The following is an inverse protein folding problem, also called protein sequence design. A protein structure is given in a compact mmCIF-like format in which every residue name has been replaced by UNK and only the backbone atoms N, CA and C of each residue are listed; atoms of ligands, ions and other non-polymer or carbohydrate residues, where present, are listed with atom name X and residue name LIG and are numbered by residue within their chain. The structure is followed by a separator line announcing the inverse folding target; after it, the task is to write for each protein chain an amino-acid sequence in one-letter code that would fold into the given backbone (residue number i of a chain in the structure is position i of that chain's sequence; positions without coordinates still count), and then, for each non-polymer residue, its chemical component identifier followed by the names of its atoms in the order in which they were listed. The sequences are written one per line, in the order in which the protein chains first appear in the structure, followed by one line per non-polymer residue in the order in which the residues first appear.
data_IF_031274079503
#
_entry.id   IF_031274079503
#
_cell.length_a   1.000
_cell.length_b   1.000
_cell.length_c   1.000
_cell.angle_alpha   90.00
_cell.angle_beta   90.00
_cell.angle_gamma   90.00
#
_symmetry.space_group_name_H-M   'P 1'
#
loop_
_entity.id
_entity.type
_entity.pdbx_description
1 polymer ?
#
# COMPACT_ATOMS: atom_id res chain seq x y z
N UNK A 1 51.67 29.52 62.69
CA UNK A 1 50.02 29.50 63.13
C UNK A 1 49.83 30.91 62.49
N UNK A 2 48.88 31.40 61.31
CA UNK A 2 47.61 30.15 60.54
C UNK A 2 47.46 31.19 59.87
N UNK A 3 47.65 30.93 58.08
CA UNK A 3 47.13 31.84 56.96
C UNK A 3 45.88 31.45 56.89
N UNK A 4 45.30 32.73 57.05
CA UNK A 4 43.52 32.89 56.78
C UNK A 4 42.98 32.85 55.23
N UNK A 5 43.09 31.75 55.15
CA UNK A 5 42.26 31.28 54.16
C UNK A 5 40.65 31.83 53.29
N UNK A 6 40.24 32.66 52.58
CA UNK A 6 39.39 33.13 52.61
C UNK A 6 38.69 33.02 51.61
N UNK A 7 38.20 31.46 51.76
CA UNK A 7 37.32 31.01 50.26
C UNK A 7 35.95 31.84 49.99
N UNK A 8 35.86 32.91 48.61
CA UNK A 8 34.69 33.66 48.36
C UNK A 8 33.59 32.44 48.61
N UNK A 9 32.56 32.79 49.35
CA UNK A 9 31.03 32.23 49.47
C UNK A 9 30.20 32.89 48.00
N UNK A 10 30.16 31.89 47.13
CA UNK A 10 29.22 31.92 45.77
C UNK A 10 27.87 32.20 46.29
N UNK A 11 27.28 33.28 46.36
CA UNK A 11 26.28 33.35 46.70
C UNK A 11 25.46 32.13 46.01
N UNK A 12 24.44 31.91 46.97
CA UNK A 12 23.46 30.21 46.48
C UNK A 12 22.55 30.60 45.12
N UNK A 13 22.04 31.94 45.25
CA UNK A 13 21.75 33.01 44.23
C UNK A 13 22.24 32.63 42.75
N UNK A 14 24.06 33.01 43.12
CA UNK A 14 24.73 32.74 41.33
C UNK A 14 25.29 31.85 41.34
N UNK A 15 25.06 30.85 42.29
CA UNK A 15 25.06 29.25 41.71
C UNK A 15 24.31 28.28 41.11
N UNK A 16 22.81 28.95 41.80
CA UNK A 16 21.51 28.60 40.84
C UNK A 16 21.07 28.90 39.55
N UNK A 17 21.96 30.56 39.77
CA UNK A 17 21.35 31.11 38.36
C UNK A 17 22.86 30.40 37.11
N UNK A 18 23.75 30.18 37.50
CA UNK A 18 24.90 29.49 36.96
C UNK A 18 24.25 28.02 36.56
N UNK A 19 23.87 27.01 37.29
CA UNK A 19 23.43 25.81 37.13
C UNK A 19 22.32 25.92 35.65
N UNK A 20 21.30 26.42 35.78
CA UNK A 20 19.87 26.76 35.56
C UNK A 20 20.59 27.32 34.01
N UNK A 21 21.51 28.27 33.99
CA UNK A 21 21.84 28.55 32.32
C UNK A 21 22.74 27.65 31.32
N UNK A 22 23.40 26.18 32.62
CA UNK A 22 23.90 25.37 32.04
C UNK A 22 23.11 24.77 31.54
N UNK A 23 21.88 24.12 32.31
CA UNK A 23 20.98 22.96 31.66
C UNK A 23 20.64 23.87 30.57
N UNK A 24 19.95 25.22 30.29
CA UNK A 24 19.25 25.38 29.10
C UNK A 24 20.20 25.45 28.07
N UNK A 25 21.02 25.67 28.23
CA UNK A 25 22.20 25.39 27.45
C UNK A 25 22.74 24.12 26.87
N UNK A 26 22.29 23.33 27.34
CA UNK A 26 22.46 22.01 27.68
C UNK A 26 21.27 21.18 26.38
N UNK A 27 19.98 21.88 27.17
CA UNK A 27 18.70 21.46 26.60
C UNK A 27 18.69 22.45 25.46
N UNK A 28 19.28 23.38 24.66
CA UNK A 28 19.35 23.94 23.29
C UNK A 28 20.22 23.04 22.80
N UNK A 29 21.75 23.23 23.23
CA UNK A 29 22.32 22.11 22.13
C UNK A 29 21.46 20.70 22.13
N UNK A 30 20.93 19.70 23.08
CA UNK A 30 20.13 18.80 22.56
C UNK A 30 18.77 18.72 21.60
N UNK A 31 18.24 19.90 21.80
CA UNK A 31 17.14 20.73 20.36
C UNK A 31 17.37 20.94 19.65
N UNK A 32 19.24 21.51 19.16
CA UNK A 32 19.87 21.85 18.03
C UNK A 32 20.51 20.34 17.41
N UNK A 33 21.12 19.38 18.34
CA UNK A 33 21.73 18.34 17.93
C UNK A 33 20.58 17.24 17.44
N UNK A 34 19.41 17.26 17.76
CA UNK A 34 18.35 16.41 17.33
C UNK A 34 17.82 16.88 16.39
N UNK A 35 17.65 18.16 16.34
CA UNK A 35 17.09 18.80 14.72
C UNK A 35 18.10 18.84 13.59
N UNK A 36 18.83 18.43 13.76
CA UNK A 36 20.98 18.12 12.63
C UNK A 36 20.58 16.99 12.25
N UNK A 37 20.60 15.63 13.34
CA UNK A 37 19.90 14.58 13.12
C UNK A 37 18.90 14.00 12.34
N UNK A 38 17.99 15.34 12.79
CA UNK A 38 16.98 14.81 11.87
C UNK A 38 16.80 15.53 10.32
N UNK A 39 17.40 16.70 10.25
CA UNK A 39 17.66 17.47 9.01
C UNK A 39 18.31 16.62 8.06
N UNK A 40 19.36 15.91 8.61
CA UNK A 40 20.71 15.05 7.73
C UNK A 40 19.41 13.38 7.29
N UNK A 41 18.84 12.90 8.00
CA UNK A 41 18.41 11.77 8.12
C UNK A 41 17.01 12.07 6.92
N UNK A 42 16.72 13.18 6.84
CA UNK A 42 15.43 13.52 6.03
C UNK A 42 15.95 13.54 4.90
N UNK A 43 17.40 14.16 4.68
CA UNK A 43 18.30 14.34 3.54
C UNK A 43 18.80 13.15 2.95
N UNK A 44 19.39 11.40 3.64
CA UNK A 44 19.40 10.85 2.82
C UNK A 44 18.22 10.01 2.53
N UNK A 45 17.35 9.90 3.16
CA UNK A 45 15.82 9.49 2.42
C UNK A 45 15.57 9.98 0.94
N UNK A 46 15.38 11.18 0.97
CA UNK A 46 15.13 12.46 -0.02
C UNK A 46 16.20 11.92 -1.19
N UNK A 47 17.44 12.21 -0.75
CA UNK A 47 18.17 11.35 -1.98
C UNK A 47 18.22 10.36 -2.61
N UNK A 48 17.92 9.26 -1.87
CA UNK A 48 17.69 8.07 -2.59
C UNK A 48 15.92 7.57 -3.05
N UNK A 49 15.48 8.97 -2.68
CA UNK A 49 14.25 8.93 -3.25
C UNK A 49 13.72 9.29 -5.21
N UNK A 50 15.34 10.69 -4.96
CA UNK A 50 15.10 10.96 -6.51
C UNK A 50 16.26 10.19 -7.40
N UNK A 51 16.52 8.85 -7.00
CA UNK A 51 17.23 8.11 -7.40
C UNK A 51 16.04 7.27 -8.76
N UNK A 52 15.45 6.66 -7.65
CA UNK A 52 14.28 5.63 -7.77
C UNK A 52 13.59 6.83 -8.67
N UNK A 53 12.79 7.81 -8.13
CA UNK A 53 12.08 8.33 -9.02
C UNK A 53 12.66 8.88 -10.24
N UNK A 54 13.87 8.96 -10.58
CA UNK A 54 14.54 9.29 -11.75
C UNK A 54 14.49 7.92 -12.90
N UNK A 55 14.25 6.82 -12.27
CA UNK A 55 14.08 5.40 -13.15
C UNK A 55 12.68 5.22 -13.42
N UNK A 56 11.60 5.52 -12.71
CA UNK A 56 10.77 5.28 -13.03
C UNK A 56 10.24 5.81 -14.43
N UNK A 57 10.71 7.65 -14.03
CA UNK A 57 10.05 8.94 -15.34
C UNK A 57 10.88 8.08 -15.99
N UNK A 58 12.24 7.32 -16.66
CA UNK A 58 12.64 7.21 -17.44
C UNK A 58 12.06 5.59 -18.36
N UNK A 59 11.41 4.74 -17.63
CA UNK A 59 10.38 3.95 -18.23
C UNK A 59 9.26 4.20 -18.40
N UNK A 60 8.43 5.36 -17.82
CA UNK A 60 6.99 5.88 -18.05
C UNK A 60 7.29 6.41 -19.47
N UNK A 61 8.04 7.11 -19.71
CA UNK A 61 8.53 7.96 -20.97
C UNK A 61 8.84 6.89 -22.36
N UNK A 62 8.99 5.58 -21.74
CA UNK A 62 9.00 4.74 -23.17
C UNK A 62 7.40 4.04 -23.18
N UNK A 63 6.93 4.00 -21.79
CA UNK A 63 5.44 3.50 -22.20
C UNK A 63 4.26 4.29 -22.70
N UNK A 64 4.51 5.81 -22.41
CA UNK A 64 3.37 6.72 -22.77
C UNK A 64 3.61 6.70 -24.80
N UNK A 65 5.03 6.27 -25.46
CA UNK A 65 4.96 6.61 -26.33
C UNK A 65 4.28 5.36 -27.23
N UNK A 66 3.89 3.89 -26.64
CA UNK A 66 3.30 2.71 -27.09
C UNK A 66 2.09 3.14 -27.04
N UNK A 67 1.57 2.96 -25.87
CA UNK A 67 0.27 3.80 -25.56
C UNK A 67 -0.51 4.42 -26.75
N UNK A 68 0.74 5.74 -26.89
CA UNK A 68 0.13 6.49 -28.05
C UNK A 68 -0.02 6.28 -29.33
N UNK A 69 1.33 5.32 -29.65
CA UNK A 69 0.90 4.57 -30.67
C UNK A 69 -0.22 3.87 -31.18
N UNK A 70 -0.36 2.85 -30.12
CA UNK A 70 -1.76 1.79 -29.80
C UNK A 70 -3.10 2.83 -30.29
N UNK A 71 -3.14 4.13 -29.69
CA UNK A 71 -4.15 4.82 -29.83
C UNK A 71 -4.54 6.06 -31.24
N UNK A 72 -3.38 5.50 -31.76
CA UNK A 72 -3.42 6.27 -33.23
C UNK A 72 -3.42 5.24 -34.22
N UNK A 73 -3.36 4.25 -33.78
CA UNK A 73 -3.82 2.86 -34.80
C UNK A 73 -5.23 2.75 -34.69
N UNK A 74 -5.98 2.53 -33.18
CA UNK A 74 -6.85 2.47 -33.03
C UNK A 74 -8.33 3.53 -33.50
N UNK A 75 -7.37 4.68 -33.77
CA UNK A 75 -8.12 5.66 -34.24
C UNK A 75 -8.11 5.60 -35.95
N UNK A 76 -7.42 5.23 -36.50
CA UNK A 76 -7.16 5.72 -37.92
C UNK A 76 -7.59 3.65 -38.96
N UNK A 77 -8.19 3.18 -38.06
CA UNK A 77 -8.51 1.79 -38.65
C UNK A 77 -9.76 1.39 -38.02
N UNK A 78 -10.63 2.26 -39.72
CA UNK A 78 -12.00 2.30 -39.57
C UNK A 78 -12.89 0.92 -40.06
N UNK A 79 -11.92 -0.54 -39.47
CA UNK A 79 -12.65 -2.06 -39.54
C UNK A 79 -12.68 -2.60 -38.26
N UNK A 80 -12.37 -1.68 -37.16
CA UNK A 80 -12.41 -2.57 -36.08
C UNK A 80 -13.81 -3.35 -36.24
N UNK A 81 -14.29 -4.20 -35.59
CA UNK A 81 -15.07 -5.08 -35.41
C UNK A 81 -15.40 -4.45 -34.33
N UNK A 82 -17.41 -3.67 -34.00
CA UNK A 82 -18.14 -3.86 -33.12
C UNK A 82 -18.47 -4.41 -31.74
N UNK A 83 -18.36 -5.99 -32.34
CA UNK A 83 -18.59 -7.24 -31.65
C UNK A 83 -17.36 -7.52 -30.84
N UNK A 84 -17.35 -7.37 -29.50
CA UNK A 84 -16.37 -8.24 -28.57
C UNK A 84 -16.00 -9.97 -29.21
N UNK A 85 -14.72 -10.34 -28.42
CA UNK A 85 -14.29 -11.67 -28.72
C UNK A 85 -15.77 -12.48 -27.90
N UNK A 86 -16.02 -13.65 -28.11
CA UNK A 86 -16.84 -14.29 -27.36
C UNK A 86 -15.89 -14.99 -26.57
N UNK A 87 -16.28 -14.81 -25.00
CA UNK A 87 -16.06 -15.32 -23.71
C UNK A 87 -15.91 -17.05 -24.04
N UNK A 88 -14.98 -17.35 -22.48
CA UNK A 88 -15.30 -19.14 -22.93
C UNK A 88 -16.74 -19.17 -21.89
N UNK A 89 -17.78 -19.74 -22.66
CA UNK A 89 -19.09 -20.41 -21.82
C UNK A 89 -18.91 -21.17 -21.10
N UNK A 90 -17.88 -21.66 -20.40
CA UNK A 90 -17.64 -23.01 -19.71
C UNK A 90 -17.97 -21.78 -18.07
N UNK A 91 -18.58 -22.69 -17.39
CA UNK A 91 -19.02 -22.10 -15.98
C UNK A 91 -17.09 -21.53 -15.35
N UNK A 92 -17.68 -20.23 -14.68
CA UNK A 92 -16.43 -20.15 -14.13
C UNK A 92 -15.70 -18.36 -14.88
N UNK A 93 -15.33 -17.64 -14.65
CA UNK A 93 -14.46 -16.90 -15.07
C UNK A 93 -13.78 -16.35 -16.07
N UNK A 94 -14.06 -15.57 -16.88
CA UNK A 94 -13.42 -15.56 -18.35
C UNK A 94 -13.04 -13.68 -18.56
N UNK A 95 -11.57 -13.69 -18.78
CA UNK A 95 -11.15 -12.38 -19.25
C UNK A 95 -10.57 -12.23 -20.64
N UNK A 96 -10.98 -11.48 -20.96
CA UNK A 96 -10.82 -11.33 -22.22
C UNK A 96 -10.10 -9.56 -22.60
N UNK A 97 -9.41 -9.90 -23.66
CA UNK A 97 -8.53 -8.77 -23.70
C UNK A 97 -9.13 -8.54 -24.88
N UNK A 98 -9.84 -6.58 -24.34
CA UNK A 98 -10.39 -5.77 -25.57
C UNK A 98 -9.57 -4.24 -25.88
N UNK A 99 -7.64 -5.23 -25.99
CA UNK A 99 -7.14 -3.72 -26.35
C UNK A 99 -7.48 -2.97 -27.75
N UNK A 100 -7.68 -4.21 -28.89
CA UNK A 100 -8.27 -3.37 -29.70
C UNK A 100 -9.28 -3.25 -30.41
N UNK A 101 -10.20 -2.78 -28.94
CA UNK A 101 -11.86 -2.50 -29.29
C UNK A 101 -11.69 -1.63 -28.83
N UNK A 102 -12.58 -0.66 -29.15
CA UNK A 102 -12.77 1.27 -28.71
C UNK A 102 -13.80 0.88 -27.31
N UNK A 103 -13.94 1.93 -26.75
CA UNK A 103 -15.02 1.91 -25.41
C UNK A 103 -16.18 2.29 -26.23
N UNK A 104 -17.59 1.85 -25.93
CA UNK A 104 -18.77 1.74 -26.56
C UNK A 104 -18.70 3.27 -25.78
N UNK A 105 -20.00 4.15 -26.66
CA UNK A 105 -20.39 5.22 -26.10
C UNK A 105 -19.47 5.85 -25.96
N UNK A 106 -18.14 6.56 -25.85
CA UNK A 106 -17.39 7.22 -25.15
C UNK A 106 -18.26 8.25 -25.02
N UNK A 107 -18.05 8.58 -23.27
CA UNK A 107 -18.27 10.41 -22.98
C UNK A 107 -16.86 10.90 -22.25
N UNK A 108 -16.41 12.08 -21.66
CA UNK A 108 -15.36 12.74 -21.26
C UNK A 108 -15.73 12.63 -19.54
N UNK A 109 -15.56 12.73 -18.48
CA UNK A 109 -15.84 12.91 -16.91
C UNK A 109 -14.32 13.60 -16.46
N UNK A 110 -14.47 14.60 -16.12
CA UNK A 110 -13.15 14.89 -15.32
C UNK A 110 -12.99 14.67 -13.50
N UNK A 111 -12.02 14.39 -13.29
CA UNK A 111 -11.79 13.52 -11.90
C UNK A 111 -10.85 14.08 -11.14
N UNK A 112 -10.98 14.51 -9.83
CA UNK A 112 -10.02 14.99 -8.64
C UNK A 112 -8.93 13.81 -8.63
N UNK A 113 -7.74 14.20 -7.97
CA UNK A 113 -7.03 13.36 -7.98
C UNK A 113 -6.61 12.66 -6.50
N UNK A 114 -7.35 13.36 -5.78
CA UNK A 114 -7.55 12.71 -4.87
C UNK A 114 -9.18 11.41 -4.32
N UNK A 115 -9.25 11.79 -4.75
CA UNK A 115 -10.60 11.26 -5.21
C UNK A 115 -10.34 9.47 -5.80
N UNK A 116 -9.59 9.68 -6.39
CA UNK A 116 -8.73 8.23 -7.17
C UNK A 116 -7.88 8.01 -6.55
N UNK A 117 -7.20 8.51 -5.84
CA UNK A 117 -5.72 7.78 -5.22
C UNK A 117 -6.52 6.74 -4.06
N UNK A 118 -7.81 6.80 -4.17
CA UNK A 118 -8.26 5.51 -2.70
C UNK A 118 -9.27 4.29 -3.64
N UNK A 119 -9.29 4.47 -4.75
CA UNK A 119 -9.85 3.23 -5.43
C UNK A 119 -9.35 2.18 -5.32
N UNK A 120 -8.21 1.67 -4.61
CA UNK A 120 -7.58 0.34 -4.34
C UNK A 120 -6.47 -0.13 -5.05
N UNK A 121 -5.98 0.86 -6.50
CA UNK A 121 -4.66 0.25 -7.38
C UNK A 121 -3.11 0.95 -7.73
N UNK A 122 -3.50 1.78 -6.28
CA UNK A 122 -2.19 2.95 -5.79
C UNK A 122 -0.94 1.87 -5.07
N UNK A 123 -0.02 1.84 -6.56
CA UNK A 123 1.36 0.95 -6.25
C UNK A 123 1.96 1.76 -5.18
N UNK A 124 1.83 0.89 -3.85
CA UNK A 124 3.07 1.65 -2.95
C UNK A 124 3.86 0.21 -2.58
N UNK A 125 5.62 0.41 -3.25
CA UNK A 125 6.66 -0.32 -2.56
C UNK A 125 7.96 0.23 -3.47
N UNK A 126 8.92 -0.60 -3.01
CA UNK A 126 10.52 0.18 -2.99
C UNK A 126 10.86 1.18 -4.50
N UNK A 127 9.76 0.82 -5.02
CA UNK A 127 10.57 1.67 -6.06
C UNK A 127 9.30 3.01 -6.45
N UNK A 128 8.46 2.59 -5.89
CA UNK A 128 6.80 3.81 -5.73
C UNK A 128 6.79 4.06 -4.54
N UNK A 129 6.99 5.79 -4.23
CA UNK A 129 6.80 5.49 -3.08
C UNK A 129 5.23 6.40 -3.24
N UNK A 130 4.47 6.32 -1.83
CA UNK A 130 3.02 7.21 -1.51
C UNK A 130 3.51 8.95 -2.29
N UNK A 131 2.49 8.99 -2.80
CA UNK A 131 2.20 10.74 -2.80
C UNK A 131 2.23 11.26 -2.13
N UNK A 132 2.52 12.42 -1.92
CA UNK A 132 3.24 13.73 -0.91
C UNK A 132 1.92 14.26 -0.49
N UNK A 133 0.98 14.24 -1.54
CA UNK A 133 -0.07 15.28 -1.67
C UNK A 133 -1.10 14.00 -1.43
N UNK A 134 -0.80 12.81 -0.82
CA UNK A 134 -1.75 11.91 -0.63
C UNK A 134 -3.00 12.60 0.60
N UNK A 135 -3.84 12.44 0.84
CA UNK A 135 -5.08 12.73 2.01
C UNK A 135 -5.30 11.26 3.15
N UNK A 136 -5.31 11.68 4.01
CA UNK A 136 -5.34 10.67 5.12
C UNK A 136 -6.48 11.29 6.08
N UNK A 137 -7.22 12.18 5.98
CA UNK A 137 -8.26 12.97 6.98
C UNK A 137 -9.51 11.56 6.83
N UNK A 138 -9.97 10.69 5.35
CA UNK A 138 -11.08 9.74 5.74
C UNK A 138 -10.56 8.55 5.96
N UNK A 139 -9.49 8.64 6.89
CA UNK A 139 -8.59 7.33 7.59
C UNK A 139 -9.86 7.11 8.93
N UNK A 140 -10.44 5.51 9.19
CA UNK A 140 -11.16 5.56 10.29
C UNK A 140 -10.17 4.31 11.44
N UNK A 141 -10.55 3.96 12.87
CA UNK A 141 -10.31 3.36 13.46
C UNK A 141 -11.26 2.33 13.01
N UNK A 142 -10.64 0.73 12.64
CA UNK A 142 -10.83 0.02 12.44
C UNK A 142 -11.97 -0.49 13.30
N UNK A 143 -11.95 -0.44 14.90
CA UNK A 143 -12.23 -0.89 15.79
C UNK A 143 -13.60 -0.36 16.03
N UNK A 144 -13.93 1.19 15.81
CA UNK A 144 -14.55 2.18 15.84
C UNK A 144 -16.16 1.61 14.89
N UNK A 145 -15.02 1.38 13.85
CA UNK A 145 -16.18 1.28 12.76
C UNK A 145 -16.37 -0.09 12.21
N UNK A 146 -16.09 -0.97 13.04
CA UNK A 146 -16.33 -2.06 13.35
C UNK A 146 -17.89 -2.39 14.07
N UNK A 147 -17.14 -2.01 15.02
CA UNK A 147 -18.34 -2.05 16.35
C UNK A 147 -20.41 -1.15 15.84
N UNK A 148 -19.74 -0.19 14.77
CA UNK A 148 -20.72 0.60 14.31
C UNK A 148 -21.66 -0.19 13.04
N UNK A 149 -21.01 -1.36 12.74
CA UNK A 149 -21.93 -2.46 12.35
C UNK A 149 -21.77 -3.36 12.67
N UNK A 150 -21.69 -3.48 14.17
CA UNK A 150 -22.12 -5.08 14.68
C UNK A 150 -21.61 -5.96 15.51
N UNK A 151 -20.19 -5.75 14.50
CA UNK A 151 -18.97 -6.57 14.77
C UNK A 151 -18.21 -6.14 16.29
N UNK A 152 -18.96 -6.64 16.89
CA UNK A 152 -18.03 -6.78 18.69
C UNK A 152 -17.08 -7.34 19.13
N UNK A 153 -17.01 -8.52 18.59
CA UNK A 153 -15.85 -9.87 19.04
C UNK A 153 -14.52 -9.95 18.20
N UNK A 154 -13.73 -10.16 18.91
CA UNK A 154 -12.07 -10.66 18.44
C UNK A 154 -11.06 -10.36 17.10
N UNK A 155 -11.10 -8.33 17.03
CA UNK A 155 -10.52 -7.97 16.35
C UNK A 155 -9.62 -7.14 16.20
N UNK A 156 -9.32 -6.58 17.53
CA UNK A 156 -8.36 -5.76 17.94
C UNK A 156 -7.02 -5.87 18.68
N UNK A 157 -5.88 -5.60 18.67
CA UNK A 157 -5.14 -5.45 19.40
C UNK A 157 -5.05 -3.88 20.25
N UNK A 158 -5.47 -3.13 19.71
CA UNK A 158 -5.89 -1.61 20.32
C UNK A 158 -6.87 -0.69 19.52
N UNK A 159 -6.87 0.29 19.71
CA UNK A 159 -7.86 1.15 18.68
C UNK A 159 -7.28 2.09 17.36
N UNK A 160 -5.97 2.42 17.49
CA UNK A 160 -5.04 3.23 17.01
C UNK A 160 -4.91 2.58 15.45
N UNK A 161 -5.20 0.59 15.37
CA UNK A 161 -5.23 0.41 13.93
C UNK A 161 -6.31 1.24 13.18
N UNK A 162 -6.08 1.71 12.19
CA UNK A 162 -6.73 2.54 11.15
C UNK A 162 -6.42 1.91 9.58
N UNK A 163 -7.47 2.32 8.29
CA UNK A 163 -7.68 1.90 7.26
C UNK A 163 -8.38 3.01 6.72
N UNK A 164 -8.49 3.14 5.17
CA UNK A 164 -9.40 3.86 4.41
C UNK A 164 -10.82 3.04 4.66
N UNK A 165 -12.12 3.12 4.63
CA UNK A 165 -13.35 3.28 4.75
C UNK A 165 -13.19 1.46 3.92
N UNK A 166 -13.19 1.68 2.65
CA UNK A 166 -13.09 0.83 1.07
C UNK A 166 -12.33 -0.13 1.45
N UNK A 167 -11.17 -0.17 2.19
CA UNK A 167 -10.62 -1.37 2.78
C UNK A 167 -10.96 -1.98 4.30
N UNK A 168 -11.21 -1.00 5.29
CA UNK A 168 -12.47 -1.49 6.34
C UNK A 168 -13.49 -2.48 6.06
N UNK A 169 -13.79 -2.08 4.93
CA UNK A 169 -15.27 -3.07 4.68
C UNK A 169 -15.08 -3.75 3.91
N UNK A 170 -14.08 -3.88 3.09
CA UNK A 170 -13.39 -5.51 2.59
C UNK A 170 -13.04 -6.04 3.57
N UNK A 171 -12.42 -5.91 4.48
CA UNK A 171 -12.20 -6.61 5.54
C UNK A 171 -12.74 -7.18 6.34
N UNK A 172 -14.18 -6.15 6.38
CA UNK A 172 -15.29 -6.84 7.92
C UNK A 172 -16.04 -8.14 7.01
N UNK A 173 -16.37 -7.44 5.66
CA UNK A 173 -17.41 -8.15 4.76
C UNK A 173 -16.91 -9.70 4.86
N UNK A 174 -15.47 -9.88 4.08
CA UNK A 174 -14.42 -11.01 4.75
C UNK A 174 -14.55 -11.84 5.97
N UNK A 175 -14.08 -11.05 7.03
CA UNK A 175 -14.29 -11.25 8.28
C UNK A 175 -15.71 -11.98 8.67
N UNK A 176 -16.86 -11.45 8.32
CA UNK A 176 -18.42 -11.73 8.42
C UNK A 176 -18.57 -13.01 7.36
N UNK A 177 -18.20 -13.43 6.42
CA UNK A 177 -18.38 -14.67 5.75
C UNK A 177 -17.30 -15.39 6.25
N UNK A 178 -16.21 -15.57 6.78
CA UNK A 178 -15.48 -16.40 7.48
C UNK A 178 -16.16 -17.04 9.02
N UNK A 179 -16.73 -15.88 9.41
CA UNK A 179 -17.92 -15.81 10.99
C UNK A 179 -18.86 -17.77 10.19
N UNK A 180 -19.35 -17.01 9.08
CA UNK A 180 -20.32 -17.63 8.81
C UNK A 180 -19.98 -19.16 8.15
N UNK A 181 -18.44 -19.27 7.84
CA UNK A 181 -18.23 -20.71 7.88
C UNK A 181 -17.55 -21.24 8.81
N UNK A 182 -17.70 -20.58 10.10
CA UNK A 182 -17.53 -20.80 11.51
C UNK A 182 -15.82 -20.55 11.82
N UNK A 183 -15.41 -19.86 11.18
CA UNK A 183 -14.06 -19.01 11.77
C UNK A 183 -13.94 -17.61 11.96
N UNK A 184 -13.93 -17.92 13.13
CA UNK A 184 -13.45 -16.34 13.98
C UNK A 184 -12.04 -16.40 14.43
N UNK A 185 -11.98 -15.65 15.13
CA UNK A 185 -10.40 -15.03 16.07
C UNK A 185 -9.75 -14.84 15.14
N UNK A 186 -9.91 -13.73 14.29
CA UNK A 186 -8.93 -12.88 13.43
C UNK A 186 -8.53 -11.81 13.96
N UNK A 187 -7.57 -11.01 14.69
CA UNK A 187 -6.95 -9.54 14.92
C UNK A 187 -6.03 -8.98 13.98
N UNK A 188 -6.24 -7.94 13.54
CA UNK A 188 -5.27 -7.15 12.86
C UNK A 188 -4.43 -6.74 14.18
N UNK A 189 -2.77 -7.02 13.41
CA UNK A 189 -1.83 -6.86 13.89
C UNK A 189 -1.55 -5.19 13.57
N UNK A 190 -1.61 -4.56 12.22
CA UNK A 190 -0.76 -3.56 11.74
C UNK A 190 -1.66 -3.59 10.99
N UNK A 191 -2.11 -2.08 10.48
CA UNK A 191 -2.62 -1.56 9.35
C UNK A 191 -1.89 -0.38 9.16
N UNK A 192 -2.86 0.52 8.98
CA UNK A 192 -1.81 2.38 8.77
C UNK A 192 -0.97 2.74 9.50
N UNK A 193 -0.24 3.45 8.96
CA UNK A 193 1.40 3.72 9.54
C UNK A 193 1.51 5.13 8.86
N UNK A 194 1.79 6.34 9.74
CA UNK A 194 2.10 7.58 9.13
C UNK A 194 3.41 7.02 8.15
N UNK A 195 3.71 8.21 7.57
CA UNK A 195 5.26 8.83 6.99
C UNK A 195 6.10 8.83 8.06
N UNK A 196 5.84 9.76 9.17
CA UNK A 196 6.58 10.34 10.27
C UNK A 196 6.83 8.88 10.99
N UNK A 197 5.69 7.99 11.30
CA UNK A 197 5.88 7.01 12.05
C UNK A 197 7.20 5.88 11.49
N UNK A 198 7.01 5.63 10.28
CA UNK A 198 7.94 4.98 8.99
C UNK A 198 9.04 5.14 9.06
N UNK A 199 9.34 6.85 8.98
CA UNK A 199 10.68 7.46 9.18
C UNK A 199 11.08 7.03 10.67
N UNK A 200 10.10 7.21 11.80
CA UNK A 200 11.61 7.01 13.05
C UNK A 200 11.20 5.80 13.10
N UNK A 201 10.83 4.33 12.30
CA UNK A 201 11.12 3.20 12.93
C UNK A 201 12.45 3.02 11.93
N UNK A 202 12.38 3.70 10.66
CA UNK A 202 13.91 3.68 9.84
C UNK A 202 14.99 3.95 10.35
N UNK A 203 14.74 4.87 11.03
CA UNK A 203 16.01 6.21 11.82
C UNK A 203 16.57 5.26 12.80
N UNK A 204 15.94 4.35 14.06
CA UNK A 204 15.84 3.64 15.10
C UNK A 204 16.51 2.55 15.00
N UNK A 205 16.54 1.33 13.33
CA UNK A 205 17.49 0.91 12.75
C UNK A 205 18.57 1.25 12.26
N UNK A 206 18.70 2.42 11.48
CA UNK A 206 19.44 2.79 10.81
C UNK A 206 20.76 3.12 12.10
N UNK A 207 20.39 3.85 13.04
CA UNK A 207 21.00 4.12 14.24
C UNK A 207 21.80 3.15 15.21
N UNK A 208 20.63 2.27 14.93
CA UNK A 208 21.01 0.91 15.66
C UNK A 208 22.55 0.50 14.95
N UNK A 209 21.78 0.14 13.56
CA UNK A 209 23.06 -0.62 13.14
C UNK A 209 24.88 0.38 13.37
N UNK A 210 24.40 1.57 13.15
CA UNK A 210 25.76 2.28 12.77
C UNK A 210 25.94 2.46 14.09
N UNK A 211 25.35 2.15 15.61
CA UNK A 211 25.94 1.50 16.69
C UNK A 211 26.90 0.57 16.33
N UNK A 212 26.45 -0.03 15.75
CA UNK A 212 26.80 -1.56 15.81
C UNK A 212 28.32 -2.28 14.79
N UNK A 213 28.02 -1.09 13.92
CA UNK A 213 29.09 -1.51 13.20
C UNK A 213 29.74 0.21 12.13
N UNK A 214 30.59 0.39 13.62
CA UNK A 214 31.29 1.87 13.27
C UNK A 214 31.97 2.03 12.11
N UNK A 215 32.40 0.97 11.29
CA UNK A 215 33.06 1.46 10.51
C UNK A 215 32.45 0.71 8.83
N UNK A 216 30.80 0.57 9.09
CA UNK A 216 30.60 1.01 7.62
C UNK A 216 30.40 2.15 7.27
N UNK A 217 30.06 2.38 6.16
CA UNK A 217 30.30 3.44 5.02
C UNK A 217 27.96 3.86 5.42
N UNK A 218 27.96 4.84 4.61
CA UNK A 218 26.19 5.12 5.11
C UNK A 218 25.57 4.51 4.22
N UNK A 219 26.25 4.00 2.84
CA UNK A 219 25.49 3.05 1.81
C UNK A 219 25.12 1.82 2.30
N UNK A 220 26.21 1.18 2.98
CA UNK A 220 26.33 -0.15 3.83
C UNK A 220 25.48 -0.11 5.05
N UNK A 221 25.32 1.01 5.63
CA UNK A 221 23.65 1.09 6.90
C UNK A 221 22.92 1.47 5.89
N UNK A 222 22.31 1.91 5.18
CA UNK A 222 21.27 1.99 4.32
C UNK A 222 20.89 0.73 3.67
N UNK A 223 21.68 0.33 2.88
CA UNK A 223 21.91 -1.48 2.29
C UNK A 223 21.33 -2.09 3.32
N UNK A 224 21.25 -2.50 4.81
CA UNK A 224 21.62 -3.04 5.71
C UNK A 224 20.40 -2.65 6.30
N UNK A 225 19.60 -1.22 6.56
CA UNK A 225 18.45 -0.67 7.12
C UNK A 225 17.22 -1.00 5.97
N UNK A 226 17.28 -1.13 4.88
CA UNK A 226 16.36 -1.43 3.99
C UNK A 226 15.51 -2.85 4.09
N UNK A 227 17.06 -4.03 4.63
CA UNK A 227 16.80 -5.61 4.60
C UNK A 227 15.53 -5.47 5.61
N UNK A 228 14.91 -4.67 6.72
CA UNK A 228 14.48 -5.03 7.49
C UNK A 228 13.69 -3.65 7.85
N UNK A 229 13.33 -2.57 6.70
CA UNK A 229 13.26 -1.37 6.74
C UNK A 229 12.62 -0.66 5.70
N UNK A 230 11.26 -0.78 5.54
CA UNK A 230 10.81 0.25 4.10
C UNK A 230 11.37 1.40 4.17
N UNK A 231 11.60 2.45 3.47
CA UNK A 231 12.10 3.70 3.17
C UNK A 231 10.82 4.45 3.44
N UNK A 232 10.55 4.99 4.14
CA UNK A 232 9.23 6.09 4.31
C UNK A 232 8.54 6.48 3.24
N UNK A 233 7.26 6.32 3.15
CA UNK A 233 6.56 6.32 1.97
C UNK A 233 6.50 5.11 0.63
N UNK A 234 7.63 3.85 0.94
CA UNK A 234 7.55 2.32 0.34
C UNK A 234 6.91 1.48 0.96
N UNK A 235 6.02 1.87 1.76
CA UNK A 235 5.02 0.56 3.06
C UNK A 235 4.46 0.28 2.57
N UNK A 236 3.40 -0.83 2.32
CA UNK A 236 2.06 -1.07 2.35
C UNK A 236 1.30 -0.12 3.31
N UNK A 237 1.71 -0.24 4.57
CA UNK A 237 1.16 0.18 5.62
C UNK A 237 1.53 2.47 5.29
N UNK A 238 1.84 2.33 4.83
CA UNK A 238 1.52 4.00 4.43
C UNK A 238 0.32 3.98 2.91
N UNK A 239 -0.08 3.06 2.74
CA UNK A 239 -1.18 2.89 1.55
C UNK A 239 -2.84 3.58 2.63
N UNK A 240 -2.72 3.00 3.75
CA UNK A 240 -3.59 2.70 4.44
C UNK A 240 -4.92 1.81 4.08
N UNK A 241 -4.40 1.00 2.89
CA UNK A 241 -5.24 0.34 2.21
C UNK A 241 -5.37 -1.83 2.36
N UNK A 242 -3.76 -1.62 3.16
CA UNK A 242 -3.03 -2.98 3.66
C UNK A 242 -2.97 -3.36 5.15
N UNK A 243 -2.70 -4.33 5.46
CA UNK A 243 -2.95 -4.72 7.17
C UNK A 243 -2.75 -6.42 7.27
N UNK A 244 -2.10 -7.01 8.45
CA UNK A 244 -1.61 -7.75 8.49
C UNK A 244 -2.33 -8.49 9.54
N UNK A 245 -2.74 -9.94 9.34
CA UNK A 245 -3.61 -10.52 10.12
C UNK A 245 -2.63 -11.63 11.22
N UNK A 246 -3.72 -11.93 12.33
CA UNK A 246 -3.13 -12.82 13.02
C UNK A 246 -4.20 -13.56 13.58
N UNK A 247 -4.11 -14.93 14.69
CA UNK A 247 -5.33 -15.15 15.51
C UNK A 247 -4.95 -15.19 16.82
N UNK A 248 -6.21 -14.72 17.19
CA UNK A 248 -6.18 -14.93 19.00
C UNK A 248 -7.58 -14.62 19.49
N UNK A 249 -8.02 -15.62 20.67
CA UNK A 249 -9.41 -15.36 21.13
C UNK A 249 -8.63 -16.16 22.73
N UNK A 250 -9.81 -15.35 23.42
CA UNK A 250 -8.98 -15.06 24.99
C UNK A 250 -9.58 -16.74 25.66
N UNK A 251 -8.99 -17.21 26.41
CA UNK A 251 -8.40 -18.61 27.05
C UNK A 251 -8.77 -19.94 25.77
N UNK A 252 -8.12 -19.26 24.19
CA UNK A 252 -7.82 -20.58 23.93
C UNK A 252 -6.25 -20.45 23.00
N UNK A 253 -5.59 -21.01 24.12
CA UNK A 253 -4.56 -21.26 23.70
C UNK A 253 -3.82 -22.41 22.85
N UNK A 254 -5.15 -22.84 22.34
CA UNK A 254 -4.56 -23.95 20.77
C UNK A 254 -4.82 -22.63 19.99
N UNK A 255 -5.74 -21.72 19.80
CA UNK A 255 -5.50 -21.23 18.63
C UNK A 255 -4.31 -20.16 18.53
N UNK A 256 -4.39 -19.02 19.76
CA UNK A 256 -3.36 -18.90 20.04
C UNK A 256 -1.77 -18.96 19.45
N UNK A 257 -1.41 -19.88 19.60
CA UNK A 257 0.21 -20.65 19.73
C UNK A 257 -0.24 -21.02 17.84
N UNK A 258 -1.29 -21.04 17.05
CA UNK A 258 -1.41 -21.39 15.68
C UNK A 258 -0.67 -20.54 15.04
N UNK A 259 -0.06 -21.22 13.75
CA UNK A 259 1.07 -19.76 12.49
C UNK A 259 -0.42 -19.63 11.77
N UNK A 260 -0.85 -18.57 11.61
CA UNK A 260 -1.92 -18.22 10.71
C UNK A 260 -1.65 -18.66 9.17
N UNK A 261 -0.98 -18.92 8.76
CA UNK A 261 -0.62 -19.87 7.24
C UNK A 261 -1.03 -20.85 7.87
N UNK A 262 -0.93 -21.72 8.48
CA UNK A 262 -1.22 -23.62 8.70
C UNK A 262 -2.47 -23.34 9.19
N UNK A 263 -3.18 -22.62 9.86
CA UNK A 263 -4.60 -22.33 10.30
C UNK A 263 -5.80 -22.76 9.07
N UNK A 264 -7.06 -23.09 9.71
CA UNK A 264 -8.33 -23.26 8.56
C UNK A 264 -8.84 -21.48 8.30
N UNK A 265 -8.43 -20.78 9.13
CA UNK A 265 -8.57 -19.37 9.12
C UNK A 265 -7.40 -18.80 8.12
N UNK A 266 -6.08 -18.99 8.07
CA UNK A 266 -5.41 -18.58 7.24
C UNK A 266 -5.76 -18.79 5.65
N UNK A 267 -5.50 -20.17 5.69
CA UNK A 267 -6.21 -20.89 4.44
C UNK A 267 -7.61 -20.25 3.70
N UNK A 268 -8.32 -20.10 4.12
CA UNK A 268 -9.95 -19.44 4.45
C UNK A 268 -9.79 -18.12 3.29
N UNK A 269 -8.68 -17.28 4.16
CA UNK A 269 -8.38 -15.97 3.67
C UNK A 269 -8.32 -16.19 2.65
N UNK A 270 -6.51 -16.76 2.75
CA UNK A 270 -6.20 -17.04 0.99
C UNK A 270 -7.35 -17.91 -0.17
N UNK A 271 -8.12 -18.43 -0.28
CA UNK A 271 -8.91 -18.97 -0.79
C UNK A 271 -10.03 -17.81 -0.99
N UNK A 272 -10.43 -16.88 -0.05
CA UNK A 272 -11.57 -16.58 -0.30
C UNK A 272 -11.76 -14.44 -0.18
N UNK A 273 -10.66 -14.15 0.46
CA UNK A 273 -10.42 -12.47 0.57
C UNK A 273 -10.43 -11.89 -1.02
N UNK A 274 -10.03 -12.61 -2.12
CA UNK A 274 -10.43 -11.54 -3.65
C UNK A 274 -11.69 -11.41 -3.89
N UNK A 275 -12.82 -12.13 -3.12
CA UNK A 275 -14.37 -12.50 -3.34
C UNK A 275 -14.77 -10.87 -2.52
N UNK A 276 -14.18 -10.22 -1.81
CA UNK A 276 -14.07 -9.12 -0.97
C UNK A 276 -13.39 -7.94 -1.13
N UNK A 277 -12.52 -7.91 -2.50
CA UNK A 277 -11.60 -6.96 -3.17
C UNK A 277 -10.27 -7.24 -2.38
N UNK A 278 -9.79 -8.26 -1.78
CA UNK A 278 -8.40 -8.41 -0.94
C UNK A 278 -7.31 -9.36 -1.53
N UNK A 279 -6.46 -8.83 -1.61
CA UNK A 279 -5.03 -10.31 -2.50
C UNK A 279 -4.38 -10.15 -1.40
N UNK A 280 -3.79 -11.36 -1.25
CA UNK A 280 -2.64 -11.81 -0.52
C UNK A 280 -1.16 -11.40 -1.05
N UNK A 281 -0.26 -10.11 -0.53
CA UNK A 281 0.20 -9.10 -1.21
C UNK A 281 1.88 -9.61 -1.12
N UNK A 282 1.72 -10.28 -0.34
CA UNK A 282 3.65 -11.18 -0.52
C UNK A 282 3.72 -12.09 -0.94
N UNK A 283 3.38 -12.93 -1.58
CA UNK A 283 3.75 -14.80 -1.67
C UNK A 283 5.02 -14.91 -1.96
N UNK A 284 5.90 -15.98 -0.71
CA UNK A 284 7.22 -16.28 -1.05
C UNK A 284 7.16 -18.10 -1.42
N UNK A 285 8.19 -18.69 -1.52
CA UNK A 285 8.14 -19.65 -1.59
C UNK A 285 7.64 -20.90 -0.78
N UNK A 286 6.38 -21.38 -1.32
CA UNK A 286 5.77 -22.19 -0.19
C UNK A 286 4.59 -21.65 0.73
N UNK A 287 5.12 -20.15 0.61
CA UNK A 287 4.25 -19.38 1.43
C UNK A 287 3.38 -18.44 0.58
N UNK A 288 1.48 -18.34 0.90
CA UNK A 288 1.41 -18.96 2.38
C UNK A 288 1.03 -20.01 2.02
N UNK A 289 0.61 -20.85 1.24
CA UNK A 289 0.61 -22.03 0.81
C UNK A 289 1.23 -23.05 0.53
N UNK A 290 1.61 -24.28 0.53
CA UNK A 290 2.81 -25.26 -0.32
C UNK A 290 1.95 -25.38 -1.52
N UNK A 291 3.55 -25.15 -2.78
CA UNK A 291 3.19 -24.71 -3.72
C UNK A 291 3.01 -23.00 -4.36
N UNK A 292 2.95 -22.46 -3.16
CA UNK A 292 2.97 -20.82 -3.61
C UNK A 292 4.12 -20.77 -4.54
N UNK A 293 4.19 -20.16 -5.69
CA UNK A 293 5.34 -19.55 -6.34
C UNK A 293 5.69 -18.05 -6.02
N UNK A 294 7.15 -17.89 -5.45
CA UNK A 294 7.57 -16.12 -4.49
C UNK A 294 7.45 -15.32 -5.95
N UNK A 295 6.62 -14.01 -5.63
CA UNK A 295 6.85 -13.61 -6.23
C UNK A 295 7.81 -11.81 -5.99
N UNK A 296 9.06 -12.42 -4.80
CA UNK A 296 9.37 -11.27 -4.59
C UNK A 296 10.82 -11.07 -5.45
N UNK A 297 10.63 -11.64 -6.53
CA UNK A 297 11.69 -10.98 -7.62
C UNK A 297 10.91 -9.46 -8.45
N UNK A 298 9.73 -9.44 -8.11
CA UNK A 298 8.95 -8.39 -8.40
C UNK A 298 8.57 -7.42 -7.37
N UNK A 299 7.83 -7.96 -6.55
CA UNK A 299 7.41 -7.23 -4.95
C UNK A 299 8.93 -6.40 -4.19
N UNK A 300 9.74 -6.97 -4.34
CA UNK A 300 10.89 -6.81 -3.43
C UNK A 300 10.73 -7.27 -2.03
N UNK A 301 9.96 -7.63 -1.88
CA UNK A 301 9.99 -8.47 -0.28
C UNK A 301 10.02 -10.07 -0.17
N UNK A 302 10.95 -10.40 0.67
CA UNK A 302 11.44 -11.47 0.79
C UNK A 302 11.17 -12.21 2.71
N UNK A 303 10.25 -11.34 3.26
CA UNK A 303 10.02 -11.73 4.66
C UNK A 303 8.30 -12.20 4.37
N UNK A 304 8.05 -13.59 5.17
CA UNK A 304 6.89 -13.84 5.32
C UNK A 304 6.03 -12.80 6.44
N UNK A 305 4.97 -12.75 5.68
CA UNK A 305 3.80 -11.46 6.14
C UNK A 305 2.67 -11.81 6.12
N UNK A 306 1.57 -11.99 6.81
CA UNK A 306 0.17 -12.74 6.59
C UNK A 306 -0.38 -10.97 6.10
N UNK A 307 0.24 -10.05 4.97
CA UNK A 307 -0.83 -9.21 4.61
C UNK A 307 -1.81 -9.11 3.36
N UNK A 308 -2.82 -8.73 3.62
CA UNK A 308 -3.63 -8.40 2.81
C UNK A 308 -3.53 -6.80 2.32
N UNK A 309 -3.89 -6.93 0.95
CA UNK A 309 -3.89 -5.44 0.31
C UNK A 309 -4.82 -5.48 -0.39
N UNK A 310 -6.50 -4.39 0.21
CA UNK A 310 -7.24 -3.82 -0.72
C UNK A 310 -6.72 -3.60 -1.94
N UNK A 311 -7.86 -3.95 -3.29
CA UNK A 311 -7.71 -3.72 -4.72
C UNK A 311 -8.86 -3.34 -5.23
N UNK A 312 -9.88 -3.54 -5.05
CA UNK A 312 -11.26 -3.70 -5.40
C UNK A 312 -11.66 -5.04 -5.53
N UNK A 313 -13.06 -5.48 -5.75
CA UNK A 313 -13.76 -7.00 -6.03
C UNK A 313 -13.03 -6.95 -7.74
N UNK A 314 -13.44 -6.40 -8.43
CA UNK A 314 -13.30 -6.53 -9.80
C UNK A 314 -11.25 -6.88 -10.08
N UNK A 315 -10.42 -5.94 -9.71
CA UNK A 315 -9.39 -6.11 -9.44
C UNK A 315 -8.89 -7.51 -9.10
N UNK A 316 -9.20 -7.94 -7.90
CA UNK A 316 -9.21 -9.08 -7.09
C UNK A 316 -9.13 -10.03 -7.35
N UNK A 317 -10.31 -10.31 -8.46
CA UNK A 317 -11.05 -11.06 -9.35
C UNK A 317 -10.00 -11.95 -10.35
N UNK A 318 -9.31 -10.51 -11.22
CA UNK A 318 -8.42 -10.87 -12.28
C UNK A 318 -7.00 -11.41 -11.69
N UNK A 319 -6.98 -10.78 -10.68
CA UNK A 319 -5.73 -10.76 -9.83
C UNK A 319 -5.66 -12.65 -9.56
N UNK A 320 -6.55 -13.00 -8.62
CA UNK A 320 -6.77 -14.17 -8.50
C UNK A 320 -6.88 -15.43 -9.81
N UNK A 321 -7.98 -14.67 -10.66
CA UNK A 321 -8.08 -16.11 -11.90
C UNK A 321 -6.24 -15.81 -12.50
N UNK A 322 -5.92 -15.00 -12.46
CA UNK A 322 -4.14 -14.98 -13.52
C UNK A 322 -3.58 -15.04 -12.55
N UNK A 323 -3.27 -15.56 -11.24
CA UNK A 323 -2.44 -15.76 -10.35
C UNK A 323 -1.41 -14.43 -10.24
N UNK A 324 -1.79 -13.21 -10.23
CA UNK A 324 -0.41 -12.12 -10.05
C UNK A 324 -0.49 -11.24 -8.97
N UNK A 325 0.72 -11.19 -9.00
CA UNK A 325 0.94 -10.04 -8.00
C UNK A 325 0.33 -8.25 -8.17
N UNK A 326 0.34 -7.22 -7.11
CA UNK A 326 -0.37 -6.50 -7.54
C UNK A 326 0.87 -5.25 -8.83
N UNK A 327 2.19 -5.63 -8.48
CA UNK A 327 2.77 -5.07 -9.59
C UNK A 327 2.90 -5.82 -11.14
N UNK A 328 2.45 -7.06 -11.53
CA UNK A 328 2.44 -7.72 -12.43
C UNK A 328 1.19 -7.89 -12.94
N UNK A 329 -0.20 -7.25 -11.98
CA UNK A 329 -1.37 -6.83 -12.25
C UNK A 329 -1.17 -5.33 -12.90
N UNK A 330 -0.64 -4.55 -12.46
CA UNK A 330 -0.73 -3.01 -13.32
C UNK A 330 0.02 -3.51 -15.04
N UNK A 331 1.33 -4.33 -14.84
CA UNK A 331 2.05 -4.15 -15.76
C UNK A 331 1.20 -5.13 -16.81
N UNK A 332 0.20 -5.89 -16.17
CA UNK A 332 -0.96 -6.49 -16.88
C UNK A 332 -1.58 -5.66 -18.06
N UNK A 333 -2.13 -4.54 -17.04
CA UNK A 333 -3.16 -3.61 -17.64
C UNK A 333 -2.49 -2.36 -18.31
N UNK A 334 -1.04 -2.30 -18.02
CA UNK A 334 -0.17 -1.12 -19.31
C UNK A 334 -0.14 -2.23 -20.57
N UNK A 335 0.03 -3.67 -20.62
CA UNK A 335 0.15 -3.81 -21.54
C UNK A 335 -1.40 -4.35 -22.17
N UNK A 336 -2.23 -4.86 -21.95
CA UNK A 336 -3.95 -5.00 -21.95
C UNK A 336 -4.69 -3.32 -20.88
N UNK A 337 -4.56 -3.02 -21.63
CA UNK A 337 -5.63 -1.08 -21.12
C UNK A 337 -7.16 -1.52 -21.09
N UNK A 338 -7.49 -2.39 -21.84
CA UNK A 338 -9.47 -2.63 -22.39
C UNK A 338 -9.53 -4.12 -21.84
N UNK A 339 -9.68 -4.63 -20.97
CA UNK A 339 -10.42 -6.06 -20.50
C UNK A 339 -11.46 -6.22 -20.18
N UNK A 340 -12.28 -6.70 -20.30
CA UNK A 340 -13.73 -7.54 -19.56
C UNK A 340 -13.64 -8.93 -19.14
N UNK A 341 -14.57 -8.81 -17.62
CA UNK A 341 -14.11 -10.09 -17.28
C UNK A 341 -15.82 -10.22 -17.60
N UNK A 342 -15.86 -11.57 -17.07
CA UNK A 342 -17.23 -12.57 -17.78
C UNK A 342 -17.40 -13.20 -16.57
N UNK A 343 -18.32 -13.72 -15.87
CA UNK A 343 -18.46 -14.82 -15.31
C UNK A 343 -20.09 -15.58 -15.43
N UNK A 344 -20.00 -17.09 -15.57
CA UNK A 344 -21.06 -18.37 -16.44
C UNK A 344 -21.38 -17.11 -18.11
N UNK A 345 -20.64 -16.57 -18.88
CA UNK A 345 -20.78 -15.86 -19.95
C UNK A 345 -21.52 -14.62 -19.99
N UNK A 346 -21.86 -14.26 -18.51
CA UNK A 346 -22.17 -12.65 -18.13
C UNK A 346 -21.01 -11.69 -18.16
N UNK A 347 -21.14 -10.69 -18.90
CA UNK A 347 -20.19 -9.62 -18.44
C UNK A 347 -20.42 -9.29 -16.82
N UNK A 348 -19.67 -9.56 -15.99
CA UNK A 348 -19.80 -8.35 -14.93
C UNK A 348 -18.96 -7.21 -14.57
N UNK A 349 -17.90 -7.41 -15.38
CA UNK A 349 -16.77 -5.94 -15.16
C UNK A 349 -16.02 -5.62 -16.73
N UNK A 350 -15.77 -4.09 -17.26
CA UNK A 350 -14.84 -3.57 -18.17
C UNK A 350 -14.22 -2.84 -17.23
N UNK A 351 -12.76 -3.13 -17.38
CA UNK A 351 -11.46 -2.54 -16.69
C UNK A 351 -10.48 -1.90 -17.78
N UNK A 352 -10.39 -0.52 -17.79
CA UNK A 352 -9.88 0.48 -18.74
C UNK A 352 -9.05 0.92 -17.86
N UNK A 353 -7.62 0.70 -18.27
CA UNK A 353 -6.55 1.59 -18.03
C UNK A 353 -5.82 2.75 -18.95
N UNK A 354 -6.02 4.22 -18.71
CA UNK A 354 -5.54 5.17 -19.53
C UNK A 354 -4.82 5.80 -18.64
N UNK A 355 -3.84 6.47 -19.60
CA UNK A 355 -2.41 7.12 -19.39
C UNK A 355 -2.82 8.29 -18.79
N UNK A 356 -2.78 9.26 -17.58
CA UNK A 356 -3.12 10.35 -17.46
C UNK A 356 -1.74 11.29 -16.97
N UNK A 357 -0.86 10.53 -16.40
CA UNK A 357 0.36 11.06 -15.82
C UNK A 357 0.35 11.62 -14.23
N UNK A 358 1.13 11.80 -13.66
CA UNK A 358 0.68 11.45 -11.91
C UNK A 358 0.91 13.33 -11.40
N UNK A 359 0.90 14.30 -12.43
CA UNK A 359 1.26 15.92 -11.38
C UNK A 359 0.27 16.66 -11.86
N UNK A 360 -0.70 16.28 -11.93
CA UNK A 360 -1.75 16.72 -12.32
C UNK A 360 -3.13 17.08 -11.34
N UNK A 361 -3.36 17.86 -10.32
CA UNK A 361 -4.89 18.15 -9.86
C UNK A 361 -6.30 17.00 -10.11
N UNK A 362 -6.32 17.26 -11.46
CA UNK A 362 -7.55 16.80 -11.62
C UNK A 362 -6.94 15.96 -13.21
N UNK A 363 -7.73 14.83 -13.61
CA UNK A 363 -7.47 14.29 -14.71
C UNK A 363 -8.74 14.16 -15.70
N UNK A 364 -9.16 14.48 -17.13
CA UNK A 364 -9.88 14.32 -18.17
C UNK A 364 -9.55 12.75 -18.69
N UNK A 365 -10.77 12.08 -18.33
CA UNK A 365 -10.75 10.42 -18.93
C UNK A 365 -12.30 10.26 -19.59
N UNK A 366 -11.59 9.41 -20.42
CA UNK A 366 -12.86 8.81 -21.11
C UNK A 366 -13.59 8.01 -20.69
N UNK A 367 -14.95 7.97 -20.96
CA UNK A 367 -15.75 6.55 -19.88
C UNK A 367 -16.35 5.83 -20.81
N UNK A 368 -16.70 4.38 -20.86
CA UNK A 368 -17.89 3.96 -21.43
C UNK A 368 -19.35 4.99 -20.83
N UNK A 369 -20.59 4.88 -21.49
CA UNK A 369 -21.47 4.93 -21.05
C UNK A 369 -23.07 4.06 -21.24
N UNK A 370 -22.06 3.05 -21.25
CA UNK A 370 -23.09 1.80 -21.25
C UNK A 370 -23.95 1.30 -19.75
N UNK A 371 -22.92 1.92 -18.86
CA UNK A 371 -23.56 1.90 -17.19
C UNK A 371 -22.57 3.42 -16.38
N UNK A 372 -23.74 3.85 -15.53
CA UNK A 372 -23.46 4.70 -14.79
C UNK A 372 -22.63 3.87 -13.36
N UNK A 373 -22.61 2.77 -12.91
CA UNK A 373 -21.72 2.37 -12.53
C UNK A 373 -20.10 2.03 -12.27
N UNK A 374 -19.65 2.89 -12.43
CA UNK A 374 -18.23 3.02 -12.45
C UNK A 374 -17.36 3.17 -11.08
N UNK A 375 -16.07 2.92 -10.44
CA UNK A 375 -14.79 3.51 -9.81
C UNK A 375 -13.70 3.34 -10.51
N UNK A 376 -12.96 4.86 -9.57
CA UNK A 376 -11.76 4.64 -10.53
C UNK A 376 -10.08 4.88 -9.88
N UNK A 377 -9.41 4.60 -10.11
CA UNK A 377 -7.73 4.42 -9.19
C UNK A 377 -6.93 4.50 -9.75
N UNK A 378 -6.07 5.51 -9.51
CA UNK A 378 -4.91 5.61 -9.99
C UNK A 378 -3.89 4.42 -9.62
N UNK A 379 -2.80 3.93 -10.47
CA UNK A 379 -1.74 3.14 -10.00
C UNK A 379 -0.69 3.14 -9.55
N UNK A 380 -0.15 4.62 -9.16
CA UNK A 380 1.04 5.38 -9.10
C UNK A 380 2.00 5.20 -9.99
N UNK A 381 1.62 4.94 -11.42
CA UNK A 381 2.04 4.52 -12.23
C UNK A 381 1.99 5.34 -13.74
N UNK A 382 1.30 7.12 -13.35
CA UNK A 382 0.72 7.45 -14.57
C UNK A 382 -0.57 7.04 -14.87
N UNK A 383 -1.55 5.74 -14.52
CA UNK A 383 -1.85 5.43 -15.40
C UNK A 383 -3.67 5.80 -13.86
N UNK A 384 -4.70 6.05 -14.75
CA UNK A 384 -6.16 5.68 -14.11
C UNK A 384 -6.83 4.80 -15.07
N UNK A 385 -6.95 4.02 -13.64
CA UNK A 385 -8.02 2.56 -14.11
C UNK A 385 -9.50 2.95 -13.85
N UNK A 386 -10.42 3.22 -14.80
CA UNK A 386 -11.99 2.85 -14.52
C UNK A 386 -12.23 1.41 -14.49
N UNK A 387 -13.18 1.04 -13.56
CA UNK A 387 -13.67 -0.36 -13.59
C UNK A 387 -15.25 -0.09 -13.64
N UNK A 388 -16.27 -0.72 -14.21
CA UNK A 388 -17.41 -0.12 -14.84
C UNK A 388 -17.97 -1.55 -14.32
N UNK A 389 -19.32 -1.82 -13.56
CA UNK A 389 -19.86 -2.75 -13.09
C UNK A 389 -21.60 -3.05 -13.40
N UNK A 390 -21.84 -4.44 -13.65
CA UNK A 390 -23.00 -4.68 -15.14
C UNK A 390 -23.89 -5.22 -14.26
#
# INVERSE_FOLDING_TARGET
MKKSSGKKRVSSLTFLIATTAVLAAVAVLCLFGSNLLYAMRVRNVNEQRAEVEKRNTERYEAYRQEVQELQDRLTANNNISADWPTPDTQEGISIVDLTNYPLDNPGTVTVSRQDVMLGGLLLVNEWHSRPSDFDESSLVSIMTYARSMGVTKSIWRNSDQRLFPVAANALLDALNAAKEAGLEGYVVREAYRSISDQQTLWDAEYNRLKGRHSAWTDDELIAATKKSINLPGTSEYNSGLAFTLYLYENGNDELNKMVFSESEQGKWMYENSWKYGLVFRFPLQDFPTKGTVSRAYKTGVNVEMNLFRFVGIPNATVMHHLDMCLEEYIEYLMAHPHIAVFEDGQLKYEIVRQQVGDDSSTFSVSISRKTSNYTMSLDNMGGLITIYEY
#
